data_IF_028753191363
#
_entry.id   IF_028753191363
#
_cell.length_a   1.000
_cell.length_b   1.000
_cell.length_c   1.000
_cell.angle_alpha   90.00
_cell.angle_beta   90.00
_cell.angle_gamma   90.00
#
_symmetry.space_group_name_H-M   'P 1'
#
loop_
_entity.id
_entity.type
_entity.pdbx_description
1 polymer ?
#
# COMPACT_ATOMS: atom_id res chain seq x y z
N UNK A 1 -9.24 17.35 -20.68
CA UNK A 1 -8.77 15.98 -20.12
C UNK A 1 -7.38 16.08 -19.57
N UNK A 2 -7.40 15.67 -18.55
CA UNK A 2 -6.14 15.87 -17.31
C UNK A 2 -4.59 15.25 -17.82
N UNK A 3 -4.01 16.01 -17.62
CA UNK A 3 -2.35 15.52 -17.80
C UNK A 3 -1.98 14.31 -16.31
N UNK A 4 -1.21 13.37 -17.30
CA UNK A 4 -0.29 12.43 -16.14
C UNK A 4 0.02 13.15 -14.74
N UNK A 5 0.60 14.25 -14.78
CA UNK A 5 1.31 14.77 -14.14
C UNK A 5 0.05 15.30 -13.19
N UNK A 6 -0.90 16.21 -13.39
CA UNK A 6 -2.26 16.84 -12.66
C UNK A 6 -2.82 15.60 -12.13
N UNK A 7 -3.00 14.43 -12.84
CA UNK A 7 -3.51 13.19 -11.77
C UNK A 7 -2.74 12.63 -11.20
N UNK A 8 -1.50 12.51 -11.32
CA UNK A 8 -0.58 12.59 -10.05
C UNK A 8 -1.01 13.37 -8.46
N UNK A 9 -0.53 14.40 -9.41
CA UNK A 9 -0.42 15.62 -7.80
C UNK A 9 -2.14 15.55 -7.39
N UNK A 10 -2.99 15.14 -7.49
CA UNK A 10 -4.36 15.62 -7.50
C UNK A 10 -4.72 13.86 -6.40
N UNK A 11 -3.91 13.24 -6.92
CA UNK A 11 -4.11 11.81 -6.20
C UNK A 11 -3.23 11.73 -5.30
N UNK A 12 -2.15 12.29 -4.99
CA UNK A 12 -1.18 12.77 -3.71
C UNK A 12 -2.15 13.51 -3.20
N UNK A 13 -2.53 14.77 -3.11
CA UNK A 13 -3.51 15.63 -2.34
C UNK A 13 -5.04 15.05 -1.84
N UNK A 14 -4.99 13.97 -2.56
CA UNK A 14 -6.80 13.40 -2.25
C UNK A 14 -6.17 12.24 -1.12
N UNK A 15 -5.14 11.59 -1.27
CA UNK A 15 -4.70 10.79 -0.55
C UNK A 15 -4.26 11.17 0.87
N UNK A 16 -3.22 12.12 0.54
CA UNK A 16 -3.10 13.22 1.72
C UNK A 16 -3.93 13.70 2.78
N UNK A 17 -4.95 14.22 2.42
CA UNK A 17 -5.96 14.68 2.94
C UNK A 17 -6.85 13.35 3.51
N UNK A 18 -6.92 12.29 2.94
CA UNK A 18 -7.75 11.08 3.78
C UNK A 18 -7.00 10.37 4.53
N UNK A 19 -5.41 10.65 4.25
CA UNK A 19 -4.58 10.28 6.09
C UNK A 19 -4.47 11.07 6.72
N UNK A 20 -4.65 12.60 6.78
CA UNK A 20 -4.44 13.51 7.35
C UNK A 20 -5.98 13.27 8.40
N UNK A 21 -7.08 13.08 7.57
CA UNK A 21 -8.77 12.95 8.42
C UNK A 21 -8.46 11.33 9.44
N UNK A 22 -7.85 10.50 9.12
CA UNK A 22 -7.80 9.42 9.85
C UNK A 22 -7.46 9.32 11.43
N UNK A 23 -6.39 10.54 11.22
CA UNK A 23 -5.55 10.37 13.07
C UNK A 23 -4.67 9.90 13.68
N UNK A 24 -3.54 9.41 12.67
CA UNK A 24 -2.98 8.39 12.79
C UNK A 24 -1.92 8.66 14.11
N UNK A 25 -2.02 8.32 14.98
CA UNK A 25 -1.35 8.56 16.47
C UNK A 25 0.00 7.71 16.58
N UNK A 26 -0.01 6.36 15.81
CA UNK A 26 1.06 4.93 16.35
C UNK A 26 0.90 4.83 14.93
N UNK A 27 2.27 3.85 14.23
CA UNK A 27 2.48 3.19 13.39
C UNK A 27 1.76 1.87 13.10
N UNK A 28 1.08 1.51 13.81
CA UNK A 28 -0.44 0.60 13.53
C UNK A 28 -1.78 1.09 13.34
N UNK A 29 -1.89 2.96 13.38
CA UNK A 29 -2.79 3.62 12.55
C UNK A 29 -2.72 3.63 11.36
N UNK A 30 -1.29 3.75 11.19
CA UNK A 30 -0.47 4.16 10.10
C UNK A 30 -0.66 2.87 9.14
N UNK A 31 -0.31 1.37 9.20
CA UNK A 31 -0.47 -0.06 8.56
C UNK A 31 -1.85 0.47 8.12
N UNK A 32 -3.18 0.34 8.92
CA UNK A 32 -4.21 0.11 8.96
C UNK A 32 -5.00 0.98 7.90
N UNK A 33 -4.58 2.57 7.47
CA UNK A 33 -5.02 3.11 6.66
C UNK A 33 -4.54 3.30 5.55
N UNK A 34 -3.30 2.58 5.48
CA UNK A 34 -2.67 1.99 4.07
C UNK A 34 -2.76 0.41 3.55
N UNK A 35 -3.63 0.11 4.59
CA UNK A 35 -4.30 -1.34 4.12
C UNK A 35 -5.91 -1.26 3.41
N UNK A 36 -6.55 -0.13 4.23
CA UNK A 36 -7.86 0.68 3.42
C UNK A 36 -7.30 1.01 1.99
N UNK A 37 -6.13 2.02 1.77
CA UNK A 37 -6.60 1.98 0.82
C UNK A 37 -6.34 1.56 -0.44
N UNK A 38 -5.70 0.33 -0.23
CA UNK A 38 -5.16 -0.87 -1.03
C UNK A 38 -6.84 -1.43 -1.39
N UNK A 39 -7.40 -1.48 -0.16
CA UNK A 39 -8.14 -2.37 -0.34
C UNK A 39 -9.61 -1.66 -0.87
N UNK A 40 -9.95 0.26 -1.33
CA UNK A 40 -10.65 1.05 -2.25
C UNK A 40 -9.79 0.86 -3.17
N UNK A 41 -8.27 1.10 -3.34
CA UNK A 41 -8.11 0.95 -4.86
C UNK A 41 -7.95 -0.53 -5.89
N UNK A 42 -8.39 -1.45 -4.96
CA UNK A 42 -8.84 -2.88 -5.65
C UNK A 42 -10.48 -2.73 -6.11
N UNK A 43 -10.94 -2.17 -4.83
CA UNK A 43 -13.01 -1.46 -5.27
C UNK A 43 -13.08 -0.79 -6.58
N UNK A 44 -12.11 0.52 -6.41
CA UNK A 44 -12.11 0.85 -7.33
C UNK A 44 -12.11 0.49 -8.76
N UNK A 45 -11.25 -0.35 -8.84
CA UNK A 45 -10.42 -1.08 -10.28
C UNK A 45 -11.98 -2.02 -10.68
N UNK A 46 -12.66 -2.71 -9.60
CA UNK A 46 -13.38 -3.89 -9.42
C UNK A 46 -14.78 -2.93 -10.51
N UNK A 47 -14.97 -2.16 -9.74
CA UNK A 47 -16.35 -1.37 -10.41
C UNK A 47 -15.60 -0.28 -12.02
N UNK A 48 -14.87 -0.24 -11.94
CA UNK A 48 -14.48 -0.05 -13.51
C UNK A 48 -13.90 -0.74 -14.81
N UNK A 49 -13.42 -1.58 -14.19
CA UNK A 49 -12.57 -2.61 -15.05
C UNK A 49 -13.11 -4.17 -14.96
N UNK A 50 -13.35 -4.43 -13.84
CA UNK A 50 -13.88 -5.66 -13.39
C UNK A 50 -13.31 -6.31 -12.39
N UNK A 51 -13.78 -7.67 -11.78
CA UNK A 51 -12.99 -8.29 -11.03
C UNK A 51 -11.65 -8.84 -11.28
N UNK A 52 -11.78 -9.66 -12.36
CA UNK A 52 -10.33 -9.84 -13.24
C UNK A 52 -9.10 -8.90 -13.14
N UNK A 53 -9.41 -7.57 -13.79
CA UNK A 53 -8.76 -6.59 -13.49
C UNK A 53 -7.80 -6.55 -12.63
N UNK A 54 -9.09 -6.38 -11.41
CA UNK A 54 -8.53 -5.83 -9.90
C UNK A 54 -7.25 -7.02 -9.40
N UNK A 55 -7.89 -8.15 -9.70
CA UNK A 55 -6.86 -9.06 -9.34
C UNK A 55 -5.54 -9.60 -9.81
N UNK A 56 -5.49 -8.83 -11.12
CA UNK A 56 -4.21 -9.06 -11.60
C UNK A 56 -3.44 -8.05 -11.21
N UNK A 57 -4.08 -6.62 -10.88
CA UNK A 57 -2.84 -5.65 -10.76
C UNK A 57 -2.68 -5.63 -9.16
N UNK A 58 -3.25 -6.53 -8.18
CA UNK A 58 -2.72 -7.57 -6.74
C UNK A 58 -1.39 -8.08 -7.11
N UNK A 59 -1.98 -9.08 -7.94
CA UNK A 59 -1.35 -10.21 -8.14
C UNK A 59 0.54 -9.78 -9.03
N UNK A 60 0.20 -8.79 -9.80
CA UNK A 60 1.34 -7.78 -10.42
C UNK A 60 2.12 -7.37 -9.35
N UNK A 61 1.35 -6.17 -8.65
CA UNK A 61 1.79 -6.05 -7.18
C UNK A 61 2.81 -6.53 -6.20
N UNK A 62 2.07 -7.72 -5.81
CA UNK A 62 2.66 -8.78 -5.19
C UNK A 62 4.36 -9.70 -6.01
N UNK A 63 4.14 -9.60 -7.07
CA UNK A 63 5.74 -10.26 -8.13
C UNK A 63 6.24 -9.59 -8.02
N UNK A 64 6.15 -8.03 -7.96
CA UNK A 64 6.92 -6.79 -8.17
C UNK A 64 7.42 -6.76 -6.52
N UNK A 65 6.72 -6.75 -5.44
CA UNK A 65 7.47 -6.97 -4.29
C UNK A 65 8.25 -8.11 -3.91
N UNK A 66 8.09 -9.01 -4.24
CA UNK A 66 9.14 -10.60 -4.47
C UNK A 66 10.57 -9.75 -5.41
N UNK A 67 10.56 -9.53 -6.01
CA UNK A 67 11.87 -8.83 -6.47
C UNK A 67 12.18 -7.99 -5.68
N UNK A 68 11.52 -7.03 -5.13
CA UNK A 68 12.52 -5.89 -4.06
C UNK A 68 12.65 -7.03 -3.04
N UNK A 69 13.38 -7.81 -2.63
CA UNK A 69 13.95 -8.06 -1.05
C UNK A 69 13.85 -6.98 -0.38
N UNK A 70 13.37 -6.97 0.33
CA UNK A 70 12.79 -6.03 1.13
C UNK A 70 14.82 -5.77 2.02
N UNK A 71 15.25 -4.39 1.77
CA UNK A 71 16.35 -4.18 2.39
C UNK A 71 16.21 -4.36 3.97
N UNK A 72 15.57 -5.27 4.69
CA UNK A 72 15.33 -5.07 6.26
C UNK A 72 15.01 -7.00 6.85
N UNK A 73 15.53 -7.41 7.32
CA UNK A 73 15.03 -9.24 7.80
C UNK A 73 14.40 -8.54 8.96
N UNK A 74 12.70 -9.99 8.80
CA UNK A 74 12.43 -9.63 9.20
C UNK A 74 11.93 -11.05 10.05
N UNK A 75 11.44 -11.47 11.20
CA UNK A 75 11.14 -12.89 12.07
C UNK A 75 9.46 -12.30 12.52
N UNK A 76 9.23 -13.47 12.24
CA UNK A 76 7.85 -13.64 12.62
C UNK A 76 7.78 -14.31 14.04
N UNK A 77 7.07 -13.44 15.17
CA UNK A 77 7.20 -13.55 16.66
C UNK A 77 6.14 -14.70 16.49
N UNK A 78 6.55 -15.31 18.07
CA UNK A 78 5.48 -16.37 18.77
C UNK A 78 3.98 -16.00 18.85
N UNK A 79 3.87 -14.37 18.50
CA UNK A 79 2.42 -13.87 18.58
C UNK A 79 1.61 -13.62 17.01
N UNK A 80 2.44 -14.66 16.62
CA UNK A 80 2.51 -13.90 14.68
C UNK A 80 2.20 -12.45 14.31
N UNK A 81 3.27 -11.54 15.23
CA UNK A 81 3.61 -10.22 14.44
C UNK A 81 4.80 -10.54 13.89
N UNK A 82 5.12 -9.76 13.06
CA UNK A 82 6.45 -9.03 12.29
C UNK A 82 7.16 -8.18 12.71
N UNK A 83 8.20 -8.63 13.45
CA UNK A 83 9.34 -7.65 13.96
C UNK A 83 10.70 -7.75 12.87
N UNK A 84 10.88 -6.21 12.47
CA UNK A 84 11.89 -5.92 12.07
C UNK A 84 13.24 -6.36 12.54
N UNK A 85 14.41 -6.86 11.90
CA UNK A 85 15.47 -7.09 12.96
C UNK A 85 16.48 -6.27 12.46
N UNK A 86 16.62 -5.95 11.29
CA UNK A 86 17.30 -4.38 10.87
C UNK A 86 17.82 -4.66 9.46
N UNK A 87 18.59 -3.41 9.20
CA UNK A 87 18.64 -3.67 7.61
C UNK A 87 20.07 -3.77 7.50
N UNK A 88 20.09 -4.81 6.37
CA UNK A 88 21.81 -4.89 5.95
C UNK A 88 22.44 -3.89 5.76
N UNK A 89 23.70 -3.74 6.80
CA UNK A 89 24.68 -2.77 6.34
C UNK A 89 25.69 -2.96 5.13
N UNK A 90 25.39 -2.47 4.07
CA UNK A 90 26.08 -2.60 2.44
C UNK A 90 27.44 -1.88 3.65
#
# INVERSE_FOLDING_TARGET
MITPKEAEKRTREIVAEYISECGCENPDHIRQVLIKLISMAAHAIVVTNGLEQATNVLHSTSDYLQKLLPLYRTEMTEDGQIKIMGVPRH
#
